data_IF_544844173098
#
_entry.id   IF_544844173098
#
_cell.length_a   1.000
_cell.length_b   1.000
_cell.length_c   1.000
_cell.angle_alpha   90.00
_cell.angle_beta   90.00
_cell.angle_gamma   90.00
#
_symmetry.space_group_name_H-M   'P 1'
#
loop_
_entity.id
_entity.type
_entity.pdbx_description
1 polymer ?
#
# COMPACT_ATOMS: atom_id res chain seq x y z
N UNK A 1 11.71 13.57 -7.80
CA UNK A 1 12.63 13.32 -7.33
C UNK A 1 12.98 11.63 -6.75
N UNK A 2 14.12 11.26 -7.18
CA UNK A 2 14.19 9.88 -7.20
C UNK A 2 14.22 9.52 -5.49
N UNK A 3 13.47 8.36 -5.60
CA UNK A 3 13.21 7.65 -4.14
C UNK A 3 14.63 6.74 -3.99
N UNK A 4 15.13 6.51 -2.62
CA UNK A 4 15.78 5.26 -2.55
C UNK A 4 14.88 4.02 -2.16
N UNK A 5 15.30 3.17 -2.94
CA UNK A 5 14.72 1.63 -3.06
C UNK A 5 15.40 1.07 -3.46
N UNK A 6 15.08 -0.30 -2.26
CA UNK A 6 15.52 -1.39 -2.18
C UNK A 6 14.63 -2.23 -3.15
N UNK A 7 15.77 -3.12 -4.42
CA UNK A 7 14.98 -4.38 -5.38
C UNK A 7 14.85 -5.54 -4.80
N UNK A 8 14.12 -6.39 -4.64
CA UNK A 8 13.91 -7.92 -4.58
C UNK A 8 14.01 -7.96 -6.41
N UNK A 9 14.92 -8.67 -6.91
CA UNK A 9 14.73 -9.30 -8.41
C UNK A 9 13.92 -10.21 -8.00
N UNK A 10 13.08 -10.59 -9.69
CA UNK A 10 12.94 -11.88 -9.89
C UNK A 10 13.50 -12.85 -9.79
N UNK A 11 13.32 -14.08 -10.18
CA UNK A 11 13.72 -15.32 -10.72
C UNK A 11 13.94 -15.57 -11.88
N UNK A 12 13.28 -14.57 -12.78
CA UNK A 12 13.00 -14.91 -14.84
C UNK A 12 13.24 -13.23 -14.62
N UNK A 13 12.42 -13.50 -16.01
CA UNK A 13 12.01 -12.36 -16.39
C UNK A 13 10.58 -12.29 -15.69
N UNK A 14 10.59 -10.71 -15.24
CA UNK A 14 9.56 -10.33 -14.24
C UNK A 14 8.10 -10.40 -14.71
N UNK A 15 7.27 -11.03 -14.39
CA UNK A 15 6.09 -11.32 -14.62
C UNK A 15 4.61 -9.83 -13.97
N UNK A 16 5.39 -8.78 -13.61
CA UNK A 16 4.75 -7.73 -13.00
C UNK A 16 5.74 -6.88 -11.52
N UNK A 17 5.26 -6.31 -10.99
CA UNK A 17 5.93 -5.64 -9.57
C UNK A 17 5.06 -5.81 -9.02
N UNK A 18 5.83 -6.06 -7.56
CA UNK A 18 5.17 -5.64 -6.10
C UNK A 18 5.64 -4.82 -5.71
N UNK A 19 5.31 -3.90 -5.16
CA UNK A 19 5.80 -2.79 -4.45
C UNK A 19 5.11 -2.54 -3.00
N UNK A 20 5.83 -2.07 -1.77
CA UNK A 20 5.29 -2.52 -0.55
C UNK A 20 5.81 -1.29 0.20
N UNK A 21 4.82 -0.16 0.68
CA UNK A 21 5.58 1.01 1.38
C UNK A 21 5.40 0.99 2.28
N UNK A 22 6.20 1.28 3.42
CA UNK A 22 6.79 1.31 4.83
C UNK A 22 5.57 1.89 5.68
N UNK A 23 5.68 2.18 7.27
CA UNK A 23 5.03 2.79 8.15
C UNK A 23 5.54 4.47 8.38
N UNK A 24 5.57 4.87 9.34
CA UNK A 24 6.04 6.15 9.56
C UNK A 24 7.19 5.62 10.64
N UNK A 25 8.67 6.29 10.32
CA UNK A 25 9.49 5.70 11.10
C UNK A 25 10.39 4.79 10.81
N UNK A 26 9.94 3.56 10.05
CA UNK A 26 10.69 2.78 9.26
C UNK A 26 11.32 3.01 8.15
N UNK A 27 11.62 2.43 7.09
CA UNK A 27 12.60 2.68 6.05
C UNK A 27 12.23 1.72 5.32
N UNK A 28 12.70 1.60 4.12
CA UNK A 28 13.32 0.54 2.87
C UNK A 28 13.44 -0.60 2.97
N UNK A 29 13.40 -1.07 4.59
CA UNK A 29 14.38 -2.61 5.04
C UNK A 29 13.04 -3.26 5.72
N UNK A 30 12.17 -2.20 6.30
CA UNK A 30 11.31 -2.60 7.17
C UNK A 30 10.49 -3.54 6.56
N UNK A 31 9.51 -3.31 5.55
CA UNK A 31 8.46 -4.43 4.78
C UNK A 31 9.44 -5.73 3.73
N UNK A 32 10.57 -5.27 3.07
CA UNK A 32 11.34 -6.00 2.42
C UNK A 32 10.99 -7.92 2.30
N UNK A 33 11.45 -8.47 3.95
CA UNK A 33 11.26 -9.77 3.76
C UNK A 33 9.66 -9.87 3.59
N UNK A 34 8.55 -8.98 3.40
CA UNK A 34 7.31 -9.18 2.94
C UNK A 34 7.35 -9.47 1.46
N UNK A 35 8.00 -9.29 0.68
CA UNK A 35 8.06 -9.68 -0.78
C UNK A 35 8.48 -10.94 -0.87
N UNK A 36 9.37 -11.85 -0.10
CA UNK A 36 9.71 -12.82 0.08
C UNK A 36 8.29 -13.90 0.21
N UNK A 37 7.61 -13.35 1.34
CA UNK A 37 6.61 -13.99 2.18
C UNK A 37 5.52 -13.87 0.93
N UNK A 38 5.77 -13.07 0.38
CA UNK A 38 4.06 -12.60 -0.41
C UNK A 38 4.17 -13.69 -1.94
N UNK A 39 5.13 -13.14 -2.50
CA UNK A 39 5.72 -13.69 -3.84
C UNK A 39 7.16 -14.42 -3.92
N UNK A 40 6.54 -15.83 -2.96
CA UNK A 40 7.74 -17.07 -3.00
C UNK A 40 8.65 -17.43 -3.74
N UNK A 41 7.94 -17.82 -4.89
CA UNK A 41 8.37 -17.59 -6.24
C UNK A 41 9.19 -16.78 -6.93
N UNK A 42 9.16 -15.81 -6.26
CA UNK A 42 9.81 -13.91 -7.44
C UNK A 42 9.59 -13.99 -8.43
N UNK A 43 8.26 -14.49 -8.86
CA UNK A 43 7.74 -14.20 -10.57
C UNK A 43 7.53 -12.50 -10.41
N UNK A 44 7.65 -11.55 -9.53
CA UNK A 44 7.23 -10.44 -9.70
C UNK A 44 8.73 -9.76 -9.01
N UNK A 45 9.21 -8.33 -9.83
CA UNK A 45 10.34 -7.75 -9.52
C UNK A 45 8.90 -6.81 -7.90
N UNK A 46 9.76 -7.39 -6.91
CA UNK A 46 9.60 -6.64 -5.62
C UNK A 46 10.45 -5.05 -5.47
N UNK A 47 9.90 -4.33 -4.80
CA UNK A 47 10.29 -2.69 -4.56
C UNK A 47 10.16 -2.22 -3.17
N UNK A 48 10.76 -2.02 -2.60
CA UNK A 48 10.56 -1.19 -1.13
C UNK A 48 11.30 0.23 -1.33
N UNK A 49 10.26 1.45 -1.40
CA UNK A 49 10.96 2.63 -1.89
C UNK A 49 11.21 3.09 -0.11
N UNK A 50 12.24 3.82 0.33
CA UNK A 50 12.20 4.69 1.04
C UNK A 50 11.73 5.95 1.29
N UNK A 51 10.52 6.50 2.12
CA UNK A 51 9.86 7.89 1.92
C UNK A 51 10.81 8.72 2.04
N UNK A 52 10.54 9.95 1.48
CA UNK A 52 11.46 11.11 0.96
C UNK A 52 12.02 12.69 2.17
N UNK A 53 10.83 12.00 3.21
CA UNK A 53 11.37 12.94 4.66
C UNK A 53 11.98 11.81 5.72
N UNK A 54 12.94 12.43 5.98
CA UNK A 54 13.99 12.38 7.09
C UNK A 54 13.28 11.87 8.31
N UNK A 55 13.11 11.05 9.16
CA UNK A 55 12.99 11.36 11.04
C UNK A 55 13.96 10.68 11.99
N UNK A 56 13.66 11.64 12.18
CA UNK A 56 15.29 10.69 13.64
C UNK A 56 14.99 9.84 14.66
N UNK A 57 15.26 8.88 14.78
CA UNK A 57 16.87 9.19 14.61
C UNK A 57 17.11 7.92 13.29
N UNK A 58 16.49 7.44 12.62
CA UNK A 58 17.09 6.83 11.31
C UNK A 58 15.95 6.06 10.37
N UNK A 59 14.36 6.74 10.66
CA UNK A 59 13.62 6.46 9.75
C UNK A 59 13.19 7.30 8.97
N UNK A 60 12.20 7.14 8.41
CA UNK A 60 11.39 7.86 7.36
C UNK A 60 10.09 8.10 7.07
N UNK A 61 9.45 9.10 6.50
CA UNK A 61 7.81 9.11 6.39
C UNK A 61 7.28 9.41 5.03
N UNK A 62 6.30 9.88 4.94
CA UNK A 62 5.63 9.85 3.30
C UNK A 62 5.49 11.21 3.34
N UNK A 63 4.86 11.83 4.75
CA UNK A 63 4.36 13.03 4.98
C UNK A 63 4.42 13.32 6.43
N UNK A 64 4.36 14.66 6.66
CA UNK A 64 3.60 15.11 8.04
C UNK A 64 2.80 14.69 8.37
N UNK A 65 2.63 14.30 9.62
CA UNK A 65 0.95 14.19 10.20
C UNK A 65 0.42 15.71 10.57
N UNK A 66 -0.71 15.84 10.03
CA UNK A 66 -1.52 17.35 10.50
C UNK A 66 -2.66 16.53 11.19
N UNK A 67 -2.96 15.13 10.64
CA UNK A 67 -4.47 14.67 11.48
C UNK A 67 -4.66 12.96 10.50
N UNK A 68 -5.48 12.51 11.09
CA UNK A 68 -6.18 11.53 10.67
C UNK A 68 -7.73 11.64 10.64
N UNK A 69 -7.92 11.70 9.03
CA UNK A 69 -7.35 10.92 8.10
C UNK A 69 -6.80 12.45 6.65
N UNK A 70 -6.68 13.15 7.65
CA UNK A 70 -5.73 14.69 6.89
C UNK A 70 -4.21 14.72 7.44
N UNK A 71 -3.81 13.64 5.86
CA UNK A 71 -2.13 14.29 5.81
C UNK A 71 -1.91 15.51 5.44
N UNK A 72 -0.71 15.91 5.80
CA UNK A 72 -0.12 17.22 5.93
C UNK A 72 0.16 17.59 3.78
N UNK A 73 -0.63 18.81 3.37
CA UNK A 73 -1.15 18.47 1.87
C UNK A 73 0.50 19.04 0.93
N UNK A 74 1.25 19.77 1.99
CA UNK A 74 2.41 20.42 1.44
C UNK A 74 3.47 19.20 1.26
N UNK A 75 3.48 18.06 2.23
CA UNK A 75 4.76 17.42 2.06
C UNK A 75 4.02 15.86 1.65
N UNK A 76 2.81 15.30 1.67
CA UNK A 76 2.03 14.67 0.98
C UNK A 76 2.07 14.59 -0.86
N UNK A 77 2.16 15.71 -1.47
CA UNK A 77 2.03 15.82 -2.93
C UNK A 77 3.31 15.54 -3.34
N UNK A 78 4.21 16.19 -2.96
CA UNK A 78 5.60 15.80 -3.71
C UNK A 78 6.02 13.95 -3.42
N UNK A 79 5.81 13.25 -1.97
CA UNK A 79 5.93 12.18 -2.23
C UNK A 79 4.86 11.23 -2.48
N UNK A 80 3.47 11.71 -3.35
CA UNK A 80 2.44 11.02 -4.25
C UNK A 80 3.29 11.37 -5.69
N UNK A 81 3.93 12.42 -6.07
CA UNK A 81 4.10 12.73 -7.32
C UNK A 81 5.40 11.38 -7.67
N UNK A 82 6.62 11.50 -6.68
CA UNK A 82 7.50 10.93 -6.45
C UNK A 82 7.29 9.14 -6.40
N UNK A 83 6.31 8.54 -6.31
CA UNK A 83 5.50 7.13 -5.64
C UNK A 83 4.98 6.96 -7.59
N UNK A 84 4.44 8.29 -7.80
CA UNK A 84 3.38 8.02 -9.23
C UNK A 84 4.47 7.56 -10.08
N UNK A 85 5.62 8.22 -10.29
CA UNK A 85 6.55 8.54 -11.30
C UNK A 85 7.13 6.96 -11.07
N UNK A 86 7.72 6.46 -10.01
CA UNK A 86 8.24 5.28 -9.62
C UNK A 86 7.47 4.17 -10.28
N UNK A 87 6.46 4.33 -10.01
CA UNK A 87 5.25 2.86 -10.46
C UNK A 87 5.02 3.12 -11.84
N UNK A 88 4.77 4.34 -12.60
CA UNK A 88 5.07 4.14 -13.89
C UNK A 88 5.94 3.58 -14.74
N UNK A 89 7.39 3.53 -14.33
CA UNK A 89 8.03 2.77 -14.87
C UNK A 89 7.91 1.85 -14.57
N UNK A 90 7.55 0.93 -14.15
CA UNK A 90 7.49 -0.81 -13.47
C UNK A 90 6.33 -1.69 -14.21
N UNK A 91 7.46 -2.84 -14.35
CA UNK A 91 6.60 -4.07 -15.19
C UNK A 91 4.67 -3.99 -14.72
N UNK A 92 4.65 -4.58 -15.65
CA UNK A 92 2.66 -4.67 -14.89
C UNK A 92 2.46 -5.94 -14.98
N UNK A 93 1.49 -6.81 -14.77
CA UNK A 93 0.55 -5.92 -13.76
C UNK A 93 1.44 -5.55 -12.48
N UNK A 94 0.73 -4.53 -12.09
CA UNK A 94 1.41 -3.72 -10.40
C UNK A 94 0.31 -4.49 -8.96
N UNK A 95 0.91 -4.90 -8.30
CA UNK A 95 0.73 -4.92 -7.18
C UNK A 95 1.40 -4.00 -5.80
N UNK A 96 0.51 -2.80 -5.15
CA UNK A 96 0.68 -2.11 -4.25
C UNK A 96 0.07 -2.58 -3.39
N UNK A 97 1.34 -2.17 -2.12
CA UNK A 97 0.95 -2.20 -0.82
C UNK A 97 1.59 -1.43 -0.01
N UNK A 98 0.98 -1.48 1.57
CA UNK A 98 1.53 -1.06 2.61
C UNK A 98 1.30 -1.01 3.81
N UNK A 99 1.78 -0.77 4.99
CA UNK A 99 1.54 -0.16 6.21
C UNK A 99 1.82 0.92 7.06
N UNK A 100 0.52 1.30 7.44
CA UNK A 100 0.29 1.80 8.13
C UNK A 100 0.51 3.85 7.04
N UNK A 101 1.41 4.57 7.34
CA UNK A 101 1.22 5.72 6.55
C UNK A 101 1.53 5.22 4.78
N UNK A 102 1.88 4.00 4.87
CA UNK A 102 2.58 3.43 3.60
C UNK A 102 0.95 2.83 2.90
N UNK A 103 0.03 2.48 3.71
CA UNK A 103 -1.36 2.01 3.21
C UNK A 103 -1.75 3.37 2.81
N UNK A 104 -1.90 4.98 3.55
CA UNK A 104 -2.64 5.91 2.80
C UNK A 104 -2.14 6.26 1.47
N UNK A 105 -0.73 6.10 1.19
CA UNK A 105 -0.28 6.42 0.21
C UNK A 105 -0.54 5.60 -1.20
N UNK A 106 -0.76 4.16 -0.63
CA UNK A 106 -0.99 3.36 -1.51
C UNK A 106 -2.65 3.47 -2.30
N UNK A 107 -3.76 3.82 -1.20
CA UNK A 107 -4.69 3.99 -1.43
C UNK A 107 -5.10 5.52 -2.34
N UNK A 108 -4.24 6.47 -2.13
CA UNK A 108 -4.11 7.36 -2.85
C UNK A 108 -3.47 7.19 -4.38
N UNK A 109 -2.56 6.39 -4.82
CA UNK A 109 -1.68 6.31 -5.90
C UNK A 109 -2.78 5.41 -6.49
N UNK A 110 -3.33 4.28 -5.43
CA UNK A 110 -4.54 3.68 -6.16
C UNK A 110 -5.82 3.76 -6.73
N UNK A 111 -6.23 4.68 -6.28
CA UNK A 111 -7.62 5.15 -5.94
C UNK A 111 -7.78 6.16 -6.30
N UNK A 112 -6.60 6.79 -6.42
CA UNK A 112 -6.72 8.89 -6.90
C UNK A 112 -6.97 8.97 -8.03
N UNK A 113 -7.62 10.08 -8.46
CA UNK A 113 -7.93 10.45 -10.08
C UNK A 113 -6.62 11.12 -10.42
N UNK A 114 -6.17 10.49 -11.25
CA UNK A 114 -4.78 10.82 -11.91
C UNK A 114 -4.17 10.21 -12.81
N UNK A 115 -3.12 10.49 -13.87
CA UNK A 115 -2.91 9.75 -15.20
C UNK A 115 -2.07 8.40 -14.71
N UNK A 116 -1.41 8.15 -13.35
CA UNK A 116 -1.59 6.95 -12.63
C UNK A 116 -2.05 5.65 -13.29
N UNK A 117 -2.28 4.71 -13.86
CA UNK A 117 -2.41 3.29 -14.15
C UNK A 117 -2.41 2.76 -12.99
N UNK A 118 -3.83 2.35 -12.48
CA UNK A 118 -4.46 1.61 -11.23
C UNK A 118 -3.88 0.42 -10.96
N UNK A 119 -2.96 -0.10 -10.04
CA UNK A 119 -2.70 -1.19 -9.88
C UNK A 119 -3.20 -2.76 -9.88
N UNK A 120 -2.93 -3.50 -10.25
CA UNK A 120 -4.17 -4.58 -10.40
C UNK A 120 -4.31 -4.82 -9.15
N UNK A 121 -3.97 -4.71 -8.16
CA UNK A 121 -4.37 -5.56 -6.97
C UNK A 121 -3.93 -4.05 -5.43
N UNK A 122 -4.48 -3.83 -4.51
CA UNK A 122 -4.11 -2.99 -3.21
C UNK A 122 -4.12 -4.08 -2.33
N UNK A 123 -2.73 -3.95 -1.21
CA UNK A 123 -2.70 -4.35 0.05
C UNK A 123 -2.55 -3.52 1.17
N UNK A 124 -3.64 -3.03 1.97
CA UNK A 124 -3.83 -2.30 3.18
C UNK A 124 -3.92 -2.57 4.13
N UNK A 125 -2.65 -2.39 4.89
CA UNK A 125 -2.75 -2.80 5.91
C UNK A 125 -2.55 -1.66 7.27
N UNK A 126 -3.20 -1.57 8.39
CA UNK A 126 -3.49 -0.64 9.36
C UNK A 126 -3.15 0.85 8.80
N UNK A 127 -4.04 1.41 8.11
CA UNK A 127 -4.46 2.63 7.49
C UNK A 127 -5.50 3.13 7.32
N UNK A 128 -5.86 4.07 6.38
CA UNK A 128 -7.16 4.99 6.43
C UNK A 128 -6.97 5.16 5.20
N UNK A 129 -8.26 5.42 4.08
CA UNK A 129 -8.07 6.64 2.86
C UNK A 129 -7.95 7.76 3.19
N UNK A 130 -7.54 8.56 2.80
CA UNK A 130 -6.66 10.07 3.31
C UNK A 130 -7.72 10.94 2.44
N UNK A 131 -7.93 11.79 3.42
CA UNK A 131 -8.35 13.05 2.57
C UNK A 131 -7.42 14.33 2.70
N UNK A 132 -7.17 14.74 1.46
CA UNK A 132 -6.26 15.78 1.24
C UNK A 132 -6.87 17.00 0.21
N UNK A 133 -6.75 18.20 0.07
CA UNK A 133 -7.42 18.84 -0.78
C UNK A 133 -6.12 18.88 -2.12
N UNK A 134 -7.59 18.76 -3.18
CA UNK A 134 -7.04 18.07 -4.25
C UNK A 134 -7.16 16.62 -4.76
N UNK A 135 -6.78 15.89 -3.72
CA UNK A 135 -7.16 14.45 -3.63
C UNK A 135 -8.73 13.91 -3.98
N UNK A 136 -9.23 13.09 -5.27
CA UNK A 136 -10.14 12.45 -5.28
C UNK A 136 -9.85 11.19 -5.30
N UNK A 137 -10.60 10.33 -4.55
CA UNK A 137 -10.63 9.12 -4.69
C UNK A 137 -11.88 8.33 -5.49
N UNK A 138 -11.76 7.66 -6.67
CA UNK A 138 -12.59 7.33 -7.59
C UNK A 138 -12.36 5.59 -7.67
N UNK A 139 -13.74 5.26 -6.98
CA UNK A 139 -14.31 4.16 -6.53
C UNK A 139 -15.09 3.45 -8.03
N UNK A 140 -15.43 4.27 -8.60
CA UNK A 140 -16.48 3.84 -10.05
C UNK A 140 -15.10 2.89 -11.08
N UNK A 141 -15.96 1.70 -11.28
CA UNK A 141 -15.10 0.54 -11.97
C UNK A 141 -14.28 -0.53 -11.24
N UNK A 142 -15.05 -0.45 -9.80
CA UNK A 142 -14.39 -1.26 -8.78
C UNK A 142 -15.03 -2.79 -9.22
N UNK A 143 -15.78 -3.30 -10.09
CA UNK A 143 -16.46 -4.82 -10.17
C UNK A 143 -15.32 -5.74 -10.31
N UNK A 144 -15.42 -6.47 -9.08
CA UNK A 144 -14.37 -7.23 -8.94
C UNK A 144 -12.98 -7.44 -8.81
N UNK A 145 -12.74 -5.83 -8.51
CA UNK A 145 -11.43 -5.28 -8.15
C UNK A 145 -10.96 -5.95 -6.65
N UNK A 146 -9.68 -6.47 -6.54
CA UNK A 146 -9.04 -7.29 -5.48
C UNK A 146 -8.61 -5.97 -4.92
N UNK A 147 -8.60 -5.99 -3.37
CA UNK A 147 -8.18 -5.32 -2.38
C UNK A 147 -8.22 -6.24 -1.02
N UNK A 148 -7.21 -6.19 -0.51
CA UNK A 148 -7.07 -7.21 1.19
C UNK A 148 -6.73 -5.57 2.04
N UNK A 149 -7.50 -5.61 2.63
CA UNK A 149 -7.87 -5.21 4.23
C UNK A 149 -7.25 -5.81 5.39
N UNK A 150 -6.02 -5.46 6.07
CA UNK A 150 -6.45 -6.04 7.28
C UNK A 150 -5.77 -4.98 8.13
N UNK A 151 -6.06 -5.45 9.88
CA UNK A 151 -6.22 -4.44 10.75
C UNK A 151 -6.42 -5.05 11.96
N UNK A 152 -5.42 -4.41 12.96
CA UNK A 152 -5.56 -4.68 14.39
C UNK A 152 -6.48 -4.08 15.23
N UNK A 153 -7.50 -4.87 15.78
CA UNK A 153 -8.86 -4.02 16.61
C UNK A 153 -8.36 -3.30 18.03
N UNK A 154 -7.23 -3.45 18.42
CA UNK A 154 -7.04 -3.06 19.71
C UNK A 154 -5.57 -1.78 18.73
N UNK A 155 -5.64 -1.26 18.07
CA UNK A 155 -4.62 -0.36 17.63
C UNK A 155 -4.74 0.92 17.78
N UNK A 156 -3.77 1.43 18.62
CA UNK A 156 -4.08 2.92 19.47
C UNK A 156 -3.51 3.79 18.50
N UNK A 157 -3.22 3.76 17.75
CA UNK A 157 -2.56 4.59 16.69
C UNK A 157 -3.38 4.90 15.07
N UNK A 158 -4.03 3.93 14.57
CA UNK A 158 -5.08 4.15 13.79
C UNK A 158 -6.51 3.40 14.13
N UNK A 159 -7.48 3.91 14.42
CA UNK A 159 -8.75 3.20 14.56
C UNK A 159 -8.75 2.65 13.67
N UNK A 160 -9.41 1.09 14.21
CA UNK A 160 -9.71 0.55 13.09
C UNK A 160 -10.93 -0.01 12.41
N UNK A 161 -12.02 1.78 12.89
CA UNK A 161 -13.31 1.95 12.13
C UNK A 161 -12.75 2.74 10.70
N UNK A 162 -11.94 3.19 10.57
CA UNK A 162 -10.93 3.36 9.43
C UNK A 162 -10.86 2.73 8.00
N UNK A 163 -10.53 1.40 8.60
CA UNK A 163 -10.48 0.24 7.83
C UNK A 163 -12.01 -0.79 7.55
N UNK A 164 -12.54 -0.30 8.37
CA UNK A 164 -14.30 -1.02 8.69
C UNK A 164 -14.99 -0.18 7.58
N UNK A 165 -15.08 1.50 7.28
CA UNK A 165 -15.05 2.51 6.28
C UNK A 165 -14.86 2.01 4.86
N UNK A 166 -13.51 1.78 4.73
CA UNK A 166 -12.92 1.59 3.65
C UNK A 166 -13.57 0.51 3.25
N UNK A 167 -13.50 -0.83 4.17
CA UNK A 167 -14.11 -2.20 3.27
C UNK A 167 -15.78 -1.69 2.92
N UNK A 168 -16.23 -1.16 3.58
CA UNK A 168 -17.87 -1.12 3.33
C UNK A 168 -17.81 0.00 2.24
N UNK A 169 -16.96 0.81 1.89
CA UNK A 169 -16.86 2.04 0.73
C UNK A 169 -16.85 1.00 -0.84
N UNK A 170 -15.80 0.13 -0.30
CA UNK A 170 -15.12 -0.58 -1.29
C UNK A 170 -15.71 -1.37 -2.14
N UNK A 171 -16.74 -2.25 -0.66
CA UNK A 171 -17.69 -3.08 -1.11
C UNK A 171 -18.91 -2.76 -1.95
N UNK A 172 -19.53 -1.62 -1.39
CA UNK A 172 -20.67 -0.74 -1.99
C UNK A 172 -20.38 -0.73 -3.90
N UNK A 173 -19.11 -0.39 -3.79
CA UNK A 173 -18.72 -0.03 -5.37
C UNK A 173 -17.94 -1.65 -6.22
N UNK A 174 -18.58 -2.56 -5.58
CA UNK A 174 -17.94 -3.80 -6.15
C UNK A 174 -16.64 -4.40 -6.02
N UNK A 175 -15.78 -3.76 -4.93
CA UNK A 175 -14.48 -4.58 -5.37
C UNK A 175 -14.68 -5.92 -4.65
N UNK A 176 -13.76 -6.81 -4.78
CA UNK A 176 -13.37 -8.20 -3.80
C UNK A 176 -12.67 -7.81 -2.80
N UNK A 177 -13.28 -7.84 -1.95
CA UNK A 177 -12.82 -7.23 -0.78
C UNK A 177 -12.21 -8.24 0.21
N UNK A 178 -10.97 -8.77 0.57
CA UNK A 178 -10.55 -9.66 1.04
C UNK A 178 -10.34 -8.72 2.57
N UNK A 179 -11.28 -8.97 3.92
CA UNK A 179 -10.95 -8.33 5.43
C UNK A 179 -10.69 -9.10 6.56
N UNK A 180 -9.91 -8.52 6.84
CA UNK A 180 -9.24 -9.39 8.19
C UNK A 180 -9.12 -8.50 9.21
N UNK A 181 -9.69 -8.76 10.53
CA UNK A 181 -9.50 -7.73 11.50
C UNK A 181 -9.08 -8.68 12.52
N UNK A 182 -8.01 -8.49 13.28
CA UNK A 182 -7.44 -9.23 14.50
C UNK A 182 -7.66 -8.54 16.27
N UNK A 183 -7.39 -9.31 17.23
CA UNK A 183 -7.42 -8.40 18.55
C UNK A 183 -5.98 -7.84 18.92
N UNK A 184 -5.39 -7.24 17.66
CA UNK A 184 -3.59 -6.61 17.64
C UNK A 184 -3.53 -5.29 18.13
N UNK A 185 -2.46 -4.87 18.70
CA UNK A 185 -2.07 -3.16 18.47
C UNK A 185 -1.65 -2.54 16.61
N UNK A 186 -1.20 -1.81 16.47
CA UNK A 186 -0.52 -1.34 15.17
C UNK A 186 0.73 -2.18 15.23
N UNK A 187 0.31 -3.78 14.56
CA UNK A 187 1.43 -4.04 13.90
C UNK A 187 0.62 -5.35 12.07
N UNK A 188 1.18 -5.77 11.79
CA UNK A 188 1.15 -6.81 10.78
C UNK A 188 1.00 -7.96 11.48
N UNK A 189 -0.60 -8.52 11.24
CA UNK A 189 -1.01 -9.82 11.51
C UNK A 189 -0.12 -10.99 10.91
N UNK A 190 0.71 -11.76 11.04
CA UNK A 190 1.51 -12.82 9.69
C UNK A 190 0.56 -14.09 9.55
N UNK A 191 -0.43 -14.35 10.42
CA UNK A 191 -1.45 -15.35 10.30
C UNK A 191 -2.38 -14.57 8.65
N UNK A 192 -2.83 -13.26 8.12
CA UNK A 192 -3.04 -13.00 7.09
C UNK A 192 -2.17 -13.20 5.99
N UNK A 193 -0.60 -13.62 5.77
CA UNK A 193 0.16 -13.51 4.68
C UNK A 193 -0.40 -14.90 3.68
N UNK A 194 -0.78 -15.86 4.39
CA UNK A 194 -1.56 -16.87 3.35
C UNK A 194 -2.44 -16.42 2.51
N UNK A 195 -3.15 -15.32 2.87
CA UNK A 195 -4.59 -15.07 2.41
C UNK A 195 -3.69 -13.65 1.29
N UNK A 196 -3.10 -13.02 1.56
CA UNK A 196 -2.54 -11.85 1.32
C UNK A 196 -1.83 -12.19 0.04
N UNK A 197 -0.80 -13.16 0.22
CA UNK A 197 -0.13 -14.65 -1.21
C UNK A 197 -1.08 -14.86 -2.21
N UNK A 198 -2.06 -15.21 -1.56
CA UNK A 198 -3.38 -15.75 -2.96
C UNK A 198 -3.66 -14.70 -3.61
N UNK A 199 -4.08 -13.21 -3.41
CA UNK A 199 -4.60 -12.17 -3.54
C UNK A 199 -3.16 -11.33 -4.81
N UNK A 200 -2.11 -11.85 -3.91
CA UNK A 200 -0.79 -11.54 -5.25
C UNK A 200 -0.67 -12.71 -6.22
N UNK A 201 -1.05 -13.78 -5.98
CA UNK A 201 -0.77 -14.59 -6.64
C UNK A 201 -1.73 -14.68 -8.09
N UNK A 202 -3.06 -13.84 -7.24
CA UNK A 202 -4.28 -14.08 -8.87
C UNK A 202 -3.93 -13.05 -9.86
N UNK A 203 -3.20 -12.06 -9.37
CA UNK A 203 -2.66 -10.72 -10.24
C UNK A 203 -1.69 -11.42 -11.63
N UNK A 204 -0.91 -12.18 -11.20
CA UNK A 204 -0.32 -13.01 -12.70
C UNK A 204 -0.50 -14.32 -12.65
N UNK A 205 -1.43 -14.54 -13.29
CA UNK A 205 -2.06 -15.94 -13.41
C UNK A 205 -1.73 -15.89 -15.18
N UNK A 206 -1.00 -16.64 -16.51
CA UNK A 206 -0.48 -16.89 -17.21
C UNK A 206 -1.52 -16.97 -17.84
#
# INVERSE_FOLDING_TARGET
>A
MTLTTLERPAAGEPQGSLVLLHGRGADEHDLHPLLDALDPERRLLGLTPRGPLALPPGGAHWYRLAGIPTPDPETFWPSFEALSELLDGLPRPLVLGGFSQGTVMSWALGLGRGPAKRPAAILALSGFMPRVDGLELDLAGLDGYPVAIAHGSLDPVIPVDFSREARDALAAAGADVLYREAPLPHTIDPRVLPELRAVVAATVQP
#
